data_IF_906970168216
#
_entry.id   IF_906970168216
#
_cell.length_a   1.000
_cell.length_b   1.000
_cell.length_c   1.000
_cell.angle_alpha   90.00
_cell.angle_beta   90.00
_cell.angle_gamma   90.00
#
_symmetry.space_group_name_H-M   'P 1'
#
loop_
_entity.id
_entity.type
_entity.pdbx_description
1 polymer ?
#
# COMPACT_ATOMS: atom_id res chain seq x y z
N UNK A 1 -15.24 -6.30 14.68
CA UNK A 1 -14.24 -5.86 14.13
C UNK A 1 -12.46 -5.73 15.26
N UNK A 2 -12.55 -5.58 16.21
CA UNK A 2 -11.16 -5.60 17.19
C UNK A 2 -10.81 -7.19 17.12
N UNK A 3 -11.72 -8.04 17.86
CA UNK A 3 -11.24 -9.58 18.05
C UNK A 3 -11.00 -10.20 16.95
N UNK A 4 -11.39 -9.98 15.57
CA UNK A 4 -11.30 -10.39 14.31
C UNK A 4 -9.85 -10.15 13.76
N UNK A 5 -9.10 -8.95 14.05
CA UNK A 5 -8.13 -8.28 13.51
C UNK A 5 -6.72 -8.97 14.64
N UNK A 6 -6.84 -9.03 15.85
CA UNK A 6 -5.98 -9.58 16.71
C UNK A 6 -6.12 -11.44 16.46
N UNK A 7 -6.98 -11.65 15.95
CA UNK A 7 -6.83 -13.59 15.43
C UNK A 7 -6.08 -13.56 14.65
N UNK A 8 -5.79 -12.41 13.25
CA UNK A 8 -5.64 -12.68 12.18
C UNK A 8 -3.97 -12.16 12.59
N UNK A 9 -3.66 -11.30 13.22
CA UNK A 9 -2.36 -10.90 13.70
C UNK A 9 -1.31 -12.46 14.44
N UNK A 10 -1.82 -12.61 15.66
CA UNK A 10 -1.70 -13.66 15.76
C UNK A 10 -1.12 -15.04 14.92
N UNK A 11 -2.38 -15.23 13.78
CA UNK A 11 -1.73 -15.90 12.32
C UNK A 11 -1.06 -15.75 12.01
N UNK A 12 -0.82 -14.45 11.58
CA UNK A 12 0.36 -14.42 10.48
C UNK A 12 1.96 -14.03 11.86
N UNK A 13 1.92 -14.12 12.93
CA UNK A 13 3.08 -14.02 13.41
C UNK A 13 3.67 -15.91 13.76
N UNK A 14 2.16 -16.70 13.93
CA UNK A 14 2.50 -18.17 13.61
C UNK A 14 3.14 -18.34 12.26
N UNK A 15 2.53 -18.02 10.91
CA UNK A 15 3.29 -18.24 10.09
C UNK A 15 4.68 -17.87 9.97
N UNK A 16 5.14 -17.20 10.27
CA UNK A 16 6.26 -16.17 10.92
C UNK A 16 7.52 -17.25 10.99
N UNK A 17 6.88 -17.95 12.71
CA UNK A 17 7.41 -18.90 13.44
C UNK A 17 7.69 -20.00 12.63
N UNK A 18 6.14 -20.55 12.00
CA UNK A 18 6.99 -21.99 11.46
C UNK A 18 7.74 -21.71 10.49
N UNK A 19 7.76 -20.76 9.34
CA UNK A 19 8.93 -20.81 8.16
C UNK A 19 10.09 -20.28 8.91
N UNK A 20 10.67 -19.84 9.91
CA UNK A 20 12.00 -19.37 10.05
C UNK A 20 12.29 -21.00 10.85
N UNK A 21 11.40 -22.24 11.46
CA UNK A 21 12.07 -23.04 12.14
C UNK A 21 12.01 -24.35 11.47
N UNK A 22 11.64 -23.95 10.24
CA UNK A 22 11.59 -25.50 9.05
C UNK A 22 12.83 -26.37 8.75
N UNK A 23 13.66 -25.49 9.40
CA UNK A 23 15.37 -25.74 8.92
C UNK A 23 15.20 -27.40 9.64
N UNK A 24 14.89 -27.52 10.20
CA UNK A 24 15.05 -29.06 11.90
C UNK A 24 13.56 -30.19 11.81
N UNK A 25 12.55 -30.24 10.23
CA UNK A 25 11.55 -30.94 10.65
C UNK A 25 10.26 -30.56 11.10
N UNK A 26 9.33 -30.76 11.63
CA UNK A 26 8.28 -30.38 12.13
C UNK A 26 8.78 -29.82 13.24
N UNK A 27 8.40 -28.91 13.60
CA UNK A 27 8.93 -27.82 14.81
C UNK A 27 7.41 -27.89 16.17
N UNK A 28 7.35 -28.58 17.17
CA UNK A 28 6.60 -28.74 18.02
C UNK A 28 5.85 -27.54 18.40
N UNK A 29 4.20 -27.78 18.37
CA UNK A 29 2.83 -26.49 18.19
C UNK A 29 3.46 -25.64 19.50
N UNK A 30 3.89 -25.73 20.38
CA UNK A 30 4.27 -25.22 21.52
C UNK A 30 5.61 -24.41 21.40
N UNK A 31 6.47 -24.93 20.21
CA UNK A 31 7.68 -23.71 20.26
C UNK A 31 7.46 -22.72 19.07
N UNK A 32 6.32 -22.89 17.70
CA UNK A 32 5.93 -22.41 17.02
C UNK A 32 4.94 -21.14 17.95
N UNK A 33 4.14 -21.66 18.60
CA UNK A 33 2.99 -20.54 19.98
C UNK A 33 3.94 -19.64 20.27
N UNK A 34 5.19 -20.63 20.96
CA UNK A 34 5.96 -19.52 22.00
C UNK A 34 6.57 -18.88 20.64
N UNK A 35 7.23 -18.77 20.11
CA UNK A 35 8.16 -17.81 19.22
C UNK A 35 6.98 -16.69 18.51
N UNK A 36 5.61 -17.30 17.86
CA UNK A 36 4.66 -16.31 17.68
C UNK A 36 4.06 -15.49 19.04
N UNK A 37 4.14 -15.86 19.88
CA UNK A 37 3.99 -14.91 20.90
C UNK A 37 4.84 -13.66 20.85
N UNK A 38 5.90 -14.11 20.75
CA UNK A 38 7.63 -13.08 21.00
C UNK A 38 7.31 -12.08 19.82
N UNK A 39 7.09 -12.69 18.55
CA UNK A 39 6.35 -11.92 17.29
C UNK A 39 5.00 -11.17 17.28
N UNK A 40 3.81 -11.79 17.93
CA UNK A 40 3.21 -10.84 18.66
C UNK A 40 3.47 -9.45 19.41
N UNK A 41 4.45 -9.53 20.40
CA UNK A 41 4.41 -9.06 21.43
C UNK A 41 4.89 -7.83 20.67
N UNK A 42 6.30 -7.95 19.63
CA UNK A 42 6.92 -6.95 18.76
C UNK A 42 6.11 -5.90 17.95
N UNK A 43 5.21 -6.79 17.54
CA UNK A 43 3.83 -6.09 16.64
C UNK A 43 3.00 -5.71 16.95
N UNK A 44 2.76 -5.99 18.72
CA UNK A 44 1.62 -4.86 19.24
C UNK A 44 2.08 -3.35 19.73
N UNK A 45 3.42 -3.54 20.20
CA UNK A 45 4.48 -1.91 20.10
C UNK A 45 3.78 -0.95 19.21
N UNK A 46 3.64 -1.61 17.73
CA UNK A 46 3.32 -0.30 16.86
C UNK A 46 1.92 -0.05 17.05
N UNK A 47 0.86 -0.82 17.46
CA UNK A 47 -0.81 -0.58 17.58
C UNK A 47 -1.21 0.43 18.00
N UNK A 48 -0.35 1.06 19.23
CA UNK A 48 -0.92 2.62 19.53
C UNK A 48 -0.24 3.70 18.74
N UNK A 49 1.05 3.32 17.98
CA UNK A 49 1.38 4.45 16.79
C UNK A 49 0.15 4.96 15.78
N UNK A 50 0.16 3.39 15.15
CA UNK A 50 -1.05 3.13 13.77
C UNK A 50 -2.12 3.58 13.97
N UNK A 51 -2.68 3.41 15.36
CA UNK A 51 -4.47 3.78 15.73
C UNK A 51 -4.01 5.14 15.68
N UNK A 52 -3.66 5.94 15.83
CA UNK A 52 -3.37 7.39 16.29
C UNK A 52 -2.95 8.19 14.71
N UNK A 53 -2.91 7.50 13.50
CA UNK A 53 -2.92 7.70 12.56
C UNK A 53 -3.88 7.70 11.46
N UNK A 54 -4.26 6.35 11.79
CA UNK A 54 -5.34 5.35 11.24
C UNK A 54 -6.75 4.84 11.73
N UNK A 55 -7.92 4.66 11.26
CA UNK A 55 -8.63 4.61 11.72
C UNK A 55 -8.19 3.23 12.41
N UNK A 56 -8.02 2.50 11.66
CA UNK A 56 -7.63 0.54 11.63
C UNK A 56 -5.82 0.61 11.57
N UNK A 57 -5.53 -0.78 12.20
CA UNK A 57 -4.50 -1.23 12.55
C UNK A 57 -3.83 -2.56 11.58
N UNK A 58 -4.66 -2.55 10.58
CA UNK A 58 -4.46 -3.85 10.28
C UNK A 58 -3.56 -4.06 9.15
N UNK A 59 -2.83 -3.23 8.66
CA UNK A 59 -1.98 -3.20 8.08
C UNK A 59 -0.21 -3.53 9.03
N UNK A 60 -0.57 -3.51 10.56
CA UNK A 60 0.28 -4.21 11.14
C UNK A 60 0.42 -5.63 10.62
N UNK A 61 -0.82 -6.40 10.72
CA UNK A 61 -0.85 -7.80 10.32
C UNK A 61 -0.61 -8.24 8.89
N UNK A 62 -0.27 -7.09 8.19
CA UNK A 62 -0.37 -7.49 6.41
C UNK A 62 0.98 -7.14 6.44
N UNK A 63 1.76 -6.45 7.35
CA UNK A 63 3.27 -6.30 7.22
C UNK A 63 3.69 -7.60 8.11
N UNK A 64 3.20 -8.42 8.97
CA UNK A 64 3.86 -9.38 8.98
C UNK A 64 3.66 -11.43 8.16
N UNK A 65 2.56 -10.47 7.36
CA UNK A 65 2.26 -11.65 6.66
C UNK A 65 3.39 -11.02 5.47
N UNK A 66 3.34 -9.95 4.89
CA UNK A 66 4.64 -9.95 4.06
C UNK A 66 5.98 -9.88 4.75
N UNK A 67 6.19 -10.14 5.93
CA UNK A 67 7.82 -10.48 6.32
C UNK A 67 7.92 -12.22 6.11
N UNK A 68 6.65 -12.94 6.47
CA UNK A 68 6.17 -14.45 6.77
C UNK A 68 7.07 -14.82 5.20
N UNK A 69 6.53 -14.49 4.12
CA UNK A 69 6.39 -14.78 2.86
C UNK A 69 7.72 -13.76 2.20
N UNK A 70 8.70 -13.05 2.36
CA UNK A 70 9.58 -12.44 1.47
C UNK A 70 10.92 -12.01 2.62
N UNK A 71 10.97 -12.08 4.10
CA UNK A 71 11.88 -12.05 4.86
C UNK A 71 12.09 -13.19 5.76
N UNK A 72 11.24 -14.15 6.36
CA UNK A 72 11.34 -15.73 7.25
C UNK A 72 12.20 -16.14 6.30
N UNK A 73 13.21 -16.46 6.05
CA UNK A 73 13.95 -17.30 6.31
C UNK A 73 14.14 -18.25 7.51
N UNK A 74 14.60 -19.81 7.15
CA UNK A 74 14.94 -20.97 8.14
C UNK A 74 16.37 -20.32 8.58
N UNK A 75 17.33 -19.77 8.51
CA UNK A 75 18.57 -19.20 8.85
C UNK A 75 18.30 -18.08 10.31
N UNK A 76 17.22 -17.22 10.08
CA UNK A 76 17.04 -16.02 10.78
C UNK A 76 16.86 -16.78 12.33
N UNK A 77 16.82 -18.25 12.20
CA UNK A 77 15.84 -18.78 13.66
C UNK A 77 15.14 -18.33 14.56
N UNK A 78 15.84 -18.35 16.19
CA UNK A 78 14.53 -18.01 17.15
C UNK A 78 14.91 -16.47 17.17
N UNK A 79 16.03 -15.52 17.11
CA UNK A 79 16.31 -14.53 17.57
C UNK A 79 15.19 -13.36 16.56
N UNK A 80 14.74 -12.80 17.52
CA UNK A 80 13.85 -11.41 17.02
C UNK A 80 14.18 -10.11 16.47
N UNK A 81 15.41 -9.88 16.48
CA UNK A 81 15.79 -8.37 15.97
C UNK A 81 15.69 -8.26 14.87
N UNK A 82 15.85 -9.17 13.97
CA UNK A 82 15.60 -9.23 12.33
C UNK A 82 13.93 -9.01 12.32
N UNK A 83 13.14 -9.57 12.69
CA UNK A 83 11.89 -9.52 12.89
C UNK A 83 11.42 -7.91 13.23
N UNK A 84 11.85 -7.60 14.10
CA UNK A 84 11.50 -6.01 14.82
C UNK A 84 12.41 -4.94 14.25
N UNK A 85 13.33 -5.46 13.30
CA UNK A 85 13.93 -3.84 12.64
C UNK A 85 12.97 -4.27 11.49
N UNK A 86 12.67 -5.46 10.74
CA UNK A 86 12.08 -5.72 9.50
C UNK A 86 10.52 -4.63 9.78
N UNK A 87 9.81 -5.32 10.41
CA UNK A 87 8.55 -4.65 10.52
C UNK A 87 8.85 -3.00 11.06
N UNK A 88 9.40 -2.50 11.83
CA UNK A 88 9.38 -0.85 12.03
C UNK A 88 10.09 -0.88 10.58
N UNK A 89 10.79 -1.02 9.62
CA UNK A 89 11.13 -0.35 8.24
C UNK A 89 9.54 -0.14 7.66
N UNK A 90 8.79 -1.61 7.52
CA UNK A 90 7.74 -1.65 6.99
C UNK A 90 6.69 -0.56 7.68
N UNK A 91 6.37 -0.39 8.49
CA UNK A 91 6.08 0.73 9.54
C UNK A 91 5.79 1.96 9.35
N UNK A 92 7.78 2.04 8.98
CA UNK A 92 7.79 3.43 8.85
C UNK A 92 7.07 3.72 6.92
N UNK A 93 7.32 3.13 6.73
CA UNK A 93 7.03 3.11 4.83
C UNK A 93 5.37 3.24 4.73
N UNK A 94 4.46 2.65 5.41
CA UNK A 94 3.14 1.94 5.51
C UNK A 94 2.85 3.26 6.35
N UNK A 95 3.30 3.47 7.25
CA UNK A 95 2.49 4.78 8.33
C UNK A 95 3.43 5.69 8.72
N UNK A 96 4.41 6.13 7.59
CA UNK A 96 5.11 7.52 7.74
C UNK A 96 4.40 8.29 9.34
N UNK A 97 5.57 8.42 9.91
CA UNK A 97 5.46 9.36 11.15
C UNK A 97 6.86 10.63 11.07
N UNK A 98 7.46 10.16 10.31
CA UNK A 98 8.82 11.54 10.44
C UNK A 98 8.98 12.25 9.24
N UNK A 99 8.62 13.76 9.27
CA UNK A 99 9.21 14.64 8.03
C UNK A 99 9.85 14.25 7.52
N UNK A 100 10.26 13.68 6.38
CA UNK A 100 11.25 13.74 5.33
C UNK A 100 11.99 15.25 4.95
N UNK A 101 13.15 15.59 4.39
CA UNK A 101 13.62 16.44 4.05
C UNK A 101 13.70 16.32 2.25
N UNK A 102 14.03 16.83 1.65
CA UNK A 102 14.02 16.87 0.07
C UNK A 102 15.00 16.01 -0.57
N UNK A 103 16.16 15.79 0.51
CA UNK A 103 17.56 14.68 0.31
C UNK A 103 16.61 13.52 0.28
N UNK A 104 16.47 13.08 1.58
CA UNK A 104 15.90 11.48 1.63
C UNK A 104 14.37 11.52 1.08
N UNK A 105 13.78 12.15 0.61
CA UNK A 105 12.71 11.99 -0.03
C UNK A 105 12.72 11.55 -1.11
N UNK A 106 14.03 11.29 -2.19
CA UNK A 106 14.46 11.04 -3.45
C UNK A 106 14.40 9.57 -2.81
N UNK A 107 14.71 9.12 -2.30
CA UNK A 107 14.74 7.43 -2.30
C UNK A 107 13.46 7.13 -2.20
N UNK A 108 11.85 7.58 -1.74
CA UNK A 108 11.06 7.63 -2.11
C UNK A 108 10.42 6.96 -3.30
N UNK A 109 10.93 8.00 -4.42
CA UNK A 109 10.66 7.62 -6.08
C UNK A 109 11.11 6.00 -6.04
N UNK A 110 12.61 5.46 -5.94
CA UNK A 110 12.72 4.03 -6.05
C UNK A 110 12.10 3.01 -5.21
N UNK A 111 11.59 3.61 -3.89
CA UNK A 111 10.40 2.59 -3.31
C UNK A 111 9.19 2.53 -4.32
N UNK A 112 8.69 3.88 -4.70
CA UNK A 112 7.22 3.54 -5.58
C UNK A 112 7.50 2.66 -6.48
N UNK A 113 8.29 2.65 -7.88
CA UNK A 113 8.62 2.02 -8.44
C UNK A 113 8.93 0.17 -8.40
N UNK A 114 10.32 -0.27 -6.82
CA UNK A 114 9.70 -1.03 -6.53
C UNK A 114 8.73 -1.81 -6.53
N UNK A 115 7.49 -0.83 -5.32
CA UNK A 115 6.33 -1.21 -5.40
C UNK A 115 5.40 -1.93 -6.56
N UNK A 116 5.46 -0.95 -7.52
CA UNK A 116 4.69 -1.11 -8.89
C UNK A 116 5.48 -2.38 -9.80
N UNK A 117 6.79 -2.63 -9.48
CA UNK A 117 7.21 -3.80 -9.55
C UNK A 117 6.56 -5.45 -9.73
N UNK A 118 6.58 -4.83 -7.83
CA UNK A 118 6.07 -5.72 -7.13
C UNK A 118 4.99 -6.05 -7.36
N UNK A 119 3.83 -5.34 -7.63
CA UNK A 119 2.02 -5.43 -7.68
C UNK A 119 2.30 -6.04 -9.53
N UNK A 120 2.83 -5.37 -10.55
CA UNK A 120 2.88 -6.38 -11.61
C UNK A 120 3.19 -7.37 -11.84
N UNK A 121 3.44 -8.12 -10.89
CA UNK A 121 3.93 -9.33 -10.63
C UNK A 121 2.71 -10.18 -10.10
N UNK A 122 2.61 -9.31 -9.77
CA UNK A 122 0.70 -10.33 -8.37
C UNK A 122 -0.57 -10.84 -9.62
N UNK A 123 -0.57 -11.86 -9.73
CA UNK A 123 -1.87 -12.39 -10.43
C UNK A 123 -2.75 -11.29 -10.27
N UNK A 124 -3.42 -10.73 -11.37
CA UNK A 124 -4.82 -10.23 -11.18
C UNK A 124 -5.51 -10.92 -11.25
N UNK A 125 -6.99 -11.50 -10.44
CA UNK A 125 -7.90 -12.11 -10.61
C UNK A 125 -8.70 -11.73 -12.09
N UNK A 126 -8.98 -12.57 -12.87
CA UNK A 126 -10.00 -12.74 -14.01
C UNK A 126 -10.97 -11.82 -13.76
N UNK A 127 -11.25 -11.76 -12.66
CA UNK A 127 -12.49 -10.85 -12.75
C UNK A 127 -12.48 -9.59 -12.28
N UNK A 128 -10.94 -9.20 -12.61
CA UNK A 128 -11.03 -7.65 -11.66
C UNK A 128 -10.55 -7.07 -13.32
N UNK A 129 -9.95 -7.81 -14.46
CA UNK A 129 -9.57 -7.56 -15.54
C UNK A 129 -10.56 -7.44 -16.67
N UNK A 130 -12.23 -7.84 -16.56
CA UNK A 130 -13.07 -7.77 -17.38
C UNK A 130 -13.18 -5.90 -16.96
N UNK A 131 -12.88 -5.32 -18.17
CA UNK A 131 -13.74 -3.89 -18.69
C UNK A 131 -14.67 -4.74 -18.91
N UNK A 132 -16.07 -4.53 -18.13
CA UNK A 132 -17.14 -4.10 -18.31
C UNK A 132 -18.00 -3.57 -19.69
N UNK A 133 -19.06 -3.61 -20.04
CA UNK A 133 -19.64 -3.06 -21.70
C UNK A 133 -19.42 -1.27 -20.97
N UNK A 134 -20.01 -1.19 -19.72
CA UNK A 134 -20.07 0.02 -19.07
C UNK A 134 -18.94 0.78 -18.85
N UNK A 135 -17.55 0.11 -18.79
CA UNK A 135 -16.38 0.62 -18.40
C UNK A 135 -15.48 0.49 -20.06
N UNK A 136 -15.90 0.31 -21.25
CA UNK A 136 -15.90 0.53 -22.03
C UNK A 136 -16.35 1.85 -22.68
N UNK A 137 -17.60 1.98 -22.47
CA UNK A 137 -18.11 3.10 -22.81
C UNK A 137 -17.45 4.05 -22.25
N UNK A 138 -17.10 4.28 -20.57
CA UNK A 138 -16.59 5.39 -20.04
C UNK A 138 -15.21 5.43 -20.24
N UNK A 139 -14.56 4.62 -21.16
CA UNK A 139 -13.12 4.64 -21.71
C UNK A 139 -13.35 5.21 -22.72
N UNK A 140 -13.97 5.13 -23.71
CA UNK A 140 -14.46 6.53 -24.66
C UNK A 140 -14.71 7.39 -24.58
N UNK A 141 -15.82 7.56 -23.69
CA UNK A 141 -15.53 8.76 -23.50
C UNK A 141 -14.88 9.85 -22.67
N UNK A 142 -13.98 9.10 -22.09
CA UNK A 142 -12.89 9.84 -21.46
C UNK A 142 -11.81 10.55 -22.88
N UNK A 143 -11.32 9.15 -23.35
CA UNK A 143 -10.61 9.58 -24.92
C UNK A 143 -10.89 10.73 -25.92
N UNK A 144 -12.55 10.61 -26.04
CA UNK A 144 -12.67 11.43 -26.47
C UNK A 144 -12.93 13.20 -26.10
N UNK A 145 -13.30 12.94 -24.70
CA UNK A 145 -13.15 14.43 -24.47
C UNK A 145 -11.40 14.71 -24.09
N UNK A 146 -10.41 13.53 -24.30
CA UNK A 146 -9.74 13.97 -24.23
C UNK A 146 -8.89 14.67 -25.47
N UNK A 147 -9.56 14.01 -26.72
CA UNK A 147 -8.95 14.63 -28.15
C UNK A 147 -10.30 15.98 -28.41
N UNK A 148 -11.09 16.21 -27.69
CA UNK A 148 -11.95 17.24 -28.18
C UNK A 148 -10.92 18.76 -27.11
N UNK A 149 -10.62 17.84 -26.03
CA UNK A 149 -10.22 19.14 -24.82
C UNK A 149 -8.47 18.66 -24.68
N UNK A 150 -7.44 19.38 -24.75
CA UNK A 150 -6.37 19.11 -24.28
C UNK A 150 -6.13 19.28 -23.19
N UNK A 151 -6.83 19.49 -22.90
CA UNK A 151 -6.67 19.75 -21.09
C UNK A 151 -6.63 18.68 -20.49
N UNK A 152 -7.77 18.19 -20.99
CA UNK A 152 -8.62 16.54 -20.29
C UNK A 152 -7.79 15.86 -20.54
N UNK A 153 -7.07 15.71 -22.09
CA UNK A 153 -5.42 14.84 -22.28
C UNK A 153 -4.42 14.79 -21.39
N UNK A 154 -4.11 16.43 -21.02
CA UNK A 154 -3.21 16.67 -19.97
C UNK A 154 -3.79 15.80 -18.62
N UNK A 155 -4.59 16.40 -18.45
CA UNK A 155 -5.29 15.67 -16.96
C UNK A 155 -4.93 14.14 -16.94
N UNK A 156 -5.86 13.21 -17.96
CA UNK A 156 -5.62 11.97 -18.12
C UNK A 156 -4.25 11.50 -17.77
N UNK A 157 -3.09 11.64 -18.59
CA UNK A 157 -1.85 11.52 -18.47
C UNK A 157 -0.95 11.83 -16.95
N UNK A 158 -1.55 13.00 -16.67
CA UNK A 158 -1.31 13.71 -15.01
C UNK A 158 -2.12 12.41 -14.13
N UNK A 159 -3.44 12.17 -14.66
CA UNK A 159 -4.18 10.81 -13.69
C UNK A 159 -2.91 9.36 -13.45
N UNK A 160 -2.76 8.95 -15.18
CA UNK A 160 -1.85 7.83 -15.26
C UNK A 160 -0.68 7.70 -14.47
N UNK A 161 -0.15 9.31 -14.36
CA UNK A 161 1.75 8.92 -13.56
C UNK A 161 1.21 8.57 -12.13
N UNK A 162 -0.07 9.53 -11.96
CA UNK A 162 -0.58 9.58 -10.75
C UNK A 162 -0.49 7.63 -9.92
N UNK A 163 -1.57 7.58 -10.92
CA UNK A 163 -1.80 5.77 -10.91
C UNK A 163 -0.84 4.41 -11.08
N UNK A 164 0.08 5.04 -11.74
CA UNK A 164 1.56 4.55 -12.01
C UNK A 164 2.18 4.75 -11.17
N UNK A 165 2.16 5.66 -9.77
CA UNK A 165 3.04 6.22 -8.97
C UNK A 165 4.59 6.96 -9.61
N UNK A 166 4.41 7.80 -10.96
CA UNK A 166 5.48 8.17 -11.12
C UNK A 166 5.50 9.91 -10.54
N UNK A 167 7.03 9.97 -10.64
CA UNK A 167 7.46 10.82 -9.58
C UNK A 167 6.98 12.50 -10.43
N UNK A 168 6.44 13.40 -9.91
CA UNK A 168 5.61 14.59 -10.81
C UNK A 168 6.51 15.43 -10.50
N UNK A 169 6.69 16.23 -12.21
CA UNK A 169 7.60 17.49 -12.34
C UNK A 169 6.60 18.47 -11.64
N UNK A 170 7.51 20.00 -11.10
CA UNK A 170 7.19 20.72 -11.13
C UNK A 170 5.61 21.08 -12.20
N UNK A 171 5.72 21.01 -13.38
CA UNK A 171 4.76 21.28 -14.59
C UNK A 171 3.28 20.31 -13.74
N UNK A 172 3.95 19.39 -13.61
CA UNK A 172 2.73 18.35 -13.08
C UNK A 172 2.10 18.57 -12.19
N UNK A 173 2.76 19.40 -10.76
CA UNK A 173 2.61 19.58 -9.70
C UNK A 173 1.47 21.24 -9.69
N UNK A 174 2.42 21.97 -10.41
CA UNK A 174 1.53 23.39 -10.97
C UNK A 174 -0.13 23.12 -11.63
N UNK A 175 -0.17 21.76 -12.66
CA UNK A 175 -0.99 21.68 -13.67
C UNK A 175 -2.05 21.19 -12.36
N UNK A 176 -1.96 20.03 -10.96
CA UNK A 176 -2.79 19.99 -10.45
C UNK A 176 -3.07 20.91 -9.17
N UNK A 177 -2.83 21.83 -9.34
CA UNK A 177 -3.23 23.21 -8.27
C UNK A 177 -3.92 23.80 -8.77
N UNK A 178 -3.71 24.05 -10.11
CA UNK A 178 -4.50 24.87 -11.02
C UNK A 178 -6.09 24.07 -11.47
N UNK A 179 -6.50 22.73 -11.56
CA UNK A 179 -6.95 21.42 -11.78
C UNK A 179 -7.60 21.55 -10.22
N UNK A 180 -7.52 21.46 -9.26
CA UNK A 180 -7.69 21.55 -8.01
C UNK A 180 -8.63 22.98 -7.42
N UNK A 181 -7.82 24.07 -8.10
CA UNK A 181 -8.24 25.59 -7.83
C UNK A 181 -9.84 25.60 -8.87
N UNK A 182 -9.55 25.03 -10.35
CA UNK A 182 -11.12 25.63 -10.79
C UNK A 182 -12.25 24.56 -10.42
N UNK A 183 -11.66 22.91 -9.98
CA UNK A 183 -12.95 22.07 -9.30
C UNK A 183 -14.00 22.56 -8.74
N UNK A 184 -13.82 23.57 -8.01
CA UNK A 184 -15.21 24.09 -7.40
C UNK A 184 -15.71 25.46 -7.78
N UNK A 185 -14.63 25.96 -9.26
CA UNK A 185 -15.37 26.96 -9.70
C UNK A 185 -16.28 26.36 -10.96
N UNK A 186 -16.30 25.20 -11.51
CA UNK A 186 -16.94 24.42 -12.30
C UNK A 186 -17.84 23.51 -11.74
N UNK A 187 -17.95 23.37 -10.37
CA UNK A 187 -19.29 22.42 -10.44
C UNK A 187 -20.78 23.54 -10.04
N UNK A 188 -21.25 24.76 -9.87
CA UNK A 188 -21.88 25.30 -9.96
C UNK A 188 -22.38 26.00 -11.50
N UNK A 189 -21.56 26.11 -12.13
CA UNK A 189 -21.68 25.74 -13.85
C UNK A 189 -21.76 24.46 -14.24
N UNK A 190 -21.65 23.37 -13.70
CA UNK A 190 -22.07 22.22 -14.56
C UNK A 190 -23.35 22.28 -13.74
N UNK A 191 -23.79 22.44 -12.59
CA UNK A 191 -25.03 22.14 -12.44
C UNK A 191 -26.26 23.15 -12.89
N UNK A 192 -26.14 24.29 -13.31
CA UNK A 192 -26.53 25.34 -13.42
C UNK A 192 -26.73 25.09 -15.19
N UNK A 193 -26.31 23.87 -15.83
CA UNK A 193 -26.42 23.36 -16.87
C UNK A 193 -27.22 21.97 -17.19
N UNK A 194 -27.58 21.53 -16.25
CA UNK A 194 -27.90 20.46 -16.16
C UNK A 194 -27.16 19.18 -15.87
N UNK A 195 -25.85 19.54 -15.72
CA UNK A 195 -24.98 18.66 -15.91
C UNK A 195 -24.17 17.75 -14.86
N UNK A 196 -25.18 17.54 -13.56
CA UNK A 196 -24.81 16.35 -12.57
C UNK A 196 -24.77 14.86 -12.94
#
# INVERSE_FOLDING_TARGET
MAASVEIDLFNACKEVARRVLWQNGAASSDVVETLAGKFLAIAEEHQDFVRKQRETDVVIAQAVRYIAHVHAIPPAGTDTQWFRNALAVLMELAVPNTGLDEEVAQFLSYVQEGIRESLANVSVSRSAMRIEDEDAAEISRMQDAGIEYGVTSDLLDLIEKLFHGDPLTEADQRFFHLAAVAAPMTRPKRAAKGLE
#
